data_IF_286036495253
#
_entry.id   IF_286036495253
#
_cell.length_a   1.000
_cell.length_b   1.000
_cell.length_c   1.000
_cell.angle_alpha   90.00
_cell.angle_beta   90.00
_cell.angle_gamma   90.00
#
_symmetry.space_group_name_H-M   'P 1'
#
loop_
_entity.id
_entity.type
_entity.pdbx_description
1 polymer ?
#
# COMPACT_ATOMS: atom_id res chain seq x y z
N UNK A 1 16.00 5.53 3.46
CA UNK A 1 15.02 5.91 4.36
C UNK A 1 14.21 4.62 3.65
N UNK A 2 13.01 3.98 4.39
CA UNK A 2 12.01 3.16 3.72
C UNK A 2 10.80 3.61 4.66
N UNK A 3 9.38 3.72 4.33
CA UNK A 3 8.30 3.49 4.40
C UNK A 3 7.23 1.93 4.29
N UNK A 4 6.89 1.74 5.17
CA UNK A 4 5.90 0.31 5.04
C UNK A 4 4.25 1.11 5.66
N UNK A 5 3.49 0.67 4.40
CA UNK A 5 1.70 1.61 4.83
C UNK A 5 1.48 -0.20 4.59
N UNK A 6 0.41 -0.17 5.26
CA UNK A 6 -0.47 -1.23 5.85
C UNK A 6 -1.71 -1.13 5.23
N UNK A 7 -2.37 -1.75 3.99
CA UNK A 7 -3.59 -1.60 3.45
C UNK A 7 -3.98 -2.59 3.96
N UNK A 8 -5.22 -2.18 5.04
CA UNK A 8 -6.85 -3.27 5.39
C UNK A 8 -7.48 -3.23 3.58
N UNK A 9 -7.29 -4.56 3.35
CA UNK A 9 -7.77 -5.33 1.95
C UNK A 9 -9.17 -5.15 1.66
N UNK A 10 -9.74 -5.34 3.21
CA UNK A 10 -11.23 -5.34 3.25
C UNK A 10 -11.87 -4.12 3.08
N UNK A 11 -11.30 -2.28 3.33
CA UNK A 11 -11.74 -1.60 3.22
C UNK A 11 -11.51 -0.44 1.93
N UNK A 12 -12.54 -1.10 1.06
CA UNK A 12 -12.50 -0.36 -0.11
C UNK A 12 -12.70 1.00 -0.09
N UNK A 13 -13.61 1.43 1.18
CA UNK A 13 -14.52 2.64 0.86
C UNK A 13 -13.36 3.55 1.22
N UNK A 14 -12.05 3.49 2.44
CA UNK A 14 -11.24 4.50 2.93
C UNK A 14 -9.94 4.21 2.05
N UNK A 15 -9.71 3.18 1.02
CA UNK A 15 -8.78 3.01 -0.14
C UNK A 15 -8.24 4.62 -1.07
N UNK A 16 -9.55 5.11 -1.08
CA UNK A 16 -9.07 7.03 -1.82
C UNK A 16 -8.37 7.48 -0.45
N UNK A 17 -8.89 7.67 0.66
CA UNK A 17 -7.63 8.71 1.84
C UNK A 17 -6.38 7.89 1.59
N UNK A 18 -6.53 6.75 2.08
CA UNK A 18 -5.27 5.58 1.86
C UNK A 18 -4.47 6.36 0.38
N UNK A 19 -4.44 6.46 -0.76
CA UNK A 19 -4.12 6.94 -1.68
C UNK A 19 -3.48 8.48 -1.47
N UNK A 20 -4.63 9.00 -1.34
CA UNK A 20 -4.46 10.67 -0.70
C UNK A 20 -3.11 10.61 0.40
N UNK A 21 -2.91 10.29 1.58
CA UNK A 21 -2.26 10.49 2.24
C UNK A 21 -0.78 9.70 2.18
N UNK A 22 -0.92 9.04 1.02
CA UNK A 22 0.25 8.18 0.35
C UNK A 22 0.99 9.34 -0.23
N UNK A 23 0.19 9.78 -0.69
CA UNK A 23 1.21 11.20 -2.04
C UNK A 23 1.53 11.87 -1.49
N UNK A 24 0.68 12.26 -0.25
CA UNK A 24 0.97 13.85 0.35
C UNK A 24 2.36 13.24 1.62
N UNK A 25 2.97 12.04 1.81
CA UNK A 25 3.86 11.38 2.63
C UNK A 25 4.72 11.84 2.11
N UNK A 26 4.74 11.12 0.55
CA UNK A 26 5.75 11.10 -0.34
C UNK A 26 6.30 12.63 -0.85
N UNK A 27 5.23 13.26 -1.08
CA UNK A 27 5.83 14.41 -1.18
C UNK A 27 6.61 14.84 -0.26
N UNK A 28 6.89 14.81 1.03
CA UNK A 28 7.66 15.71 2.06
C UNK A 28 8.74 15.12 1.47
N UNK A 29 9.95 16.37 1.41
CA UNK A 29 11.29 16.09 1.38
C UNK A 29 11.94 15.18 2.00
N UNK A 30 11.77 14.91 3.43
CA UNK A 30 12.35 13.61 4.11
C UNK A 30 12.50 12.60 3.09
N UNK A 31 11.44 12.12 2.66
CA UNK A 31 11.11 10.86 2.37
C UNK A 31 11.32 11.22 0.38
N UNK A 32 11.90 11.99 0.16
CA UNK A 32 12.45 11.54 -1.24
C UNK A 32 13.40 10.47 -1.95
N UNK A 33 13.05 9.83 -2.58
CA UNK A 33 13.70 8.33 -2.44
C UNK A 33 13.72 7.23 -1.65
N UNK A 34 12.96 7.59 -1.13
CA UNK A 34 12.54 6.72 -0.12
C UNK A 34 11.92 5.14 -0.47
N UNK A 35 12.25 3.75 -0.11
CA UNK A 35 11.83 2.85 -0.73
C UNK A 35 10.36 2.72 0.04
N UNK A 36 9.55 2.35 -0.72
CA UNK A 36 8.10 2.35 -0.24
C UNK A 36 7.80 0.60 -0.38
N UNK A 37 6.78 -0.21 0.92
CA UNK A 37 6.54 -1.28 0.82
C UNK A 37 5.17 -1.13 1.44
N UNK A 38 4.37 -1.67 0.30
CA UNK A 38 2.83 -2.17 0.73
C UNK A 38 2.61 -3.39 1.13
N UNK A 39 2.30 -3.11 2.55
CA UNK A 39 1.01 -4.99 3.20
C UNK A 39 -0.25 -4.25 2.53
N UNK A 40 -0.93 -5.36 1.83
CA UNK A 40 -2.06 -5.92 1.18
C UNK A 40 -2.58 -6.72 2.66
N UNK A 41 -2.90 -6.37 3.69
CA UNK A 41 -3.47 -7.12 5.22
C UNK A 41 -4.57 -7.91 4.68
N UNK A 42 -4.89 -8.40 5.69
CA UNK A 42 -6.23 -9.13 5.25
C UNK A 42 -6.15 -10.23 4.13
N UNK A 43 -5.62 -10.46 3.69
CA UNK A 43 -5.81 -11.74 2.95
C UNK A 43 -6.33 -12.87 2.62
N UNK A 44 -6.73 -13.03 4.14
CA UNK A 44 -7.28 -14.29 4.89
C UNK A 44 -8.87 -14.07 4.67
N UNK A 45 -9.39 -12.69 4.86
CA UNK A 45 -11.14 -12.50 4.46
C UNK A 45 -11.29 -12.42 2.92
N UNK A 46 -12.56 -13.17 3.07
CA UNK A 46 -13.20 -13.61 1.66
C UNK A 46 -13.60 -12.25 1.22
N UNK A 47 -13.49 -12.22 -0.70
CA UNK A 47 -14.20 -10.31 -0.53
C UNK A 47 -13.38 -9.52 -1.05
N UNK A 48 -11.76 -9.57 0.00
CA UNK A 48 -10.99 -8.50 0.09
C UNK A 48 -10.64 -8.55 -1.29
N UNK A 49 -10.11 -7.33 -1.55
CA UNK A 49 -9.39 -6.32 -2.06
C UNK A 49 -8.19 -7.04 -2.65
N UNK A 50 -7.56 -7.39 -4.03
CA UNK A 50 -6.43 -8.30 -4.61
C UNK A 50 -5.50 -7.61 -4.83
N UNK A 51 -4.50 -7.61 -4.45
CA UNK A 51 -2.83 -7.13 -4.60
C UNK A 51 -2.87 -5.97 -6.08
N UNK A 52 -3.64 -6.91 -7.06
CA UNK A 52 -3.75 -5.95 -8.10
C UNK A 52 -4.85 -4.62 -8.42
N UNK A 53 -6.02 -5.01 -7.52
CA UNK A 53 -7.18 -4.31 -7.05
C UNK A 53 -6.06 -3.07 -6.12
N UNK A 54 -5.54 -3.26 -4.97
CA UNK A 54 -5.06 -2.17 -4.62
C UNK A 54 -3.68 -1.48 -5.46
N UNK A 55 -3.21 -1.57 -5.61
CA UNK A 55 -2.30 -1.72 -6.91
C UNK A 55 -2.30 -0.18 -7.53
N UNK A 56 -3.71 -0.62 -8.32
CA UNK A 56 -5.12 -0.03 -8.76
C UNK A 56 -5.30 1.22 -8.12
N UNK A 57 -6.51 0.95 -7.03
CA UNK A 57 -6.49 2.12 -6.47
C UNK A 57 -5.62 3.14 -5.78
N UNK A 58 -3.99 2.64 -5.51
CA UNK A 58 -3.17 3.34 -4.87
C UNK A 58 -2.58 3.94 -6.26
N UNK A 59 -2.51 3.53 -7.24
CA UNK A 59 -2.04 4.47 -8.30
C UNK A 59 -0.56 3.79 -8.65
N UNK A 60 -0.27 2.64 -8.10
CA UNK A 60 1.11 2.60 -7.65
C UNK A 60 2.31 2.25 -8.81
N UNK A 61 1.56 2.63 -9.55
CA UNK A 61 2.79 3.01 -11.13
C UNK A 61 3.07 3.72 -11.79
N UNK A 62 1.95 4.82 -11.30
CA UNK A 62 1.90 6.55 -11.37
C UNK A 62 3.30 7.09 -10.32
N UNK A 63 3.87 5.94 -9.37
CA UNK A 63 5.07 6.70 -8.85
C UNK A 63 6.33 6.54 -9.11
N UNK A 64 7.38 7.18 -9.59
CA UNK A 64 8.50 7.08 -10.71
C UNK A 64 9.80 7.41 -10.25
N UNK A 65 9.29 8.18 -8.75
CA UNK A 65 10.40 8.83 -7.84
C UNK A 65 11.00 7.65 -6.37
N UNK A 66 10.23 6.87 -6.41
CA UNK A 66 10.00 5.78 -5.19
C UNK A 66 10.21 4.48 -5.99
N UNK A 67 11.26 3.75 -5.12
CA UNK A 67 11.06 2.30 -5.53
C UNK A 67 9.96 1.73 -4.44
N UNK A 68 9.27 0.74 -5.38
CA UNK A 68 8.30 0.60 -4.18
C UNK A 68 8.07 -1.42 -4.64
N UNK A 69 7.35 -1.69 -3.88
CA UNK A 69 6.86 -3.17 -3.86
C UNK A 69 5.66 -3.68 -2.94
N UNK A 70 4.55 -3.80 -3.29
CA UNK A 70 3.37 -4.53 -2.82
C UNK A 70 3.38 -6.10 -2.79
N UNK A 71 2.85 -6.39 -1.46
CA UNK A 71 3.27 -7.62 -0.67
C UNK A 71 1.73 -8.52 0.09
N UNK A 72 1.44 -9.66 -0.77
CA UNK A 72 0.44 -10.09 0.12
C UNK A 72 0.37 -10.24 1.48
N UNK A 73 -0.29 -10.06 2.74
CA UNK A 73 0.27 -10.69 3.68
C UNK A 73 -1.17 -11.15 4.71
N UNK A 74 -1.27 -12.04 6.03
CA UNK A 74 -2.11 -11.95 7.07
C UNK A 74 -1.60 -11.68 7.91
N UNK A 75 -1.92 -11.16 9.05
CA UNK A 75 -1.13 -10.41 10.49
C UNK A 75 -1.51 -11.50 11.48
N UNK A 76 -2.39 -11.98 11.10
CA UNK A 76 -2.80 -12.88 12.06
C UNK A 76 -2.01 -14.27 11.87
N UNK A 77 -2.09 -14.92 10.93
CA UNK A 77 -1.24 -15.91 10.75
C UNK A 77 0.24 -15.72 10.40
N UNK A 78 1.01 -14.44 9.98
CA UNK A 78 2.03 -14.34 10.01
C UNK A 78 2.27 -14.56 8.62
N UNK A 79 1.70 -14.75 7.54
CA UNK A 79 2.23 -14.63 5.89
C UNK A 79 2.11 -13.74 5.26
N UNK A 80 3.40 -13.66 4.82
CA UNK A 80 4.16 -12.39 3.65
C UNK A 80 5.41 -12.09 4.02
#
# INVERSE_FOLDING_TARGET
KFVIVVVDSTDRERISVTKEELYKMLAHEDLKKAGLLIFANKQDVKECMTVAEISQFLKLTSIKDHQWHIQACCALTGEG
#
